data_IF_518668589131
#
_entry.id   IF_518668589131
#
_cell.length_a   1.000
_cell.length_b   1.000
_cell.length_c   1.000
_cell.angle_alpha   90.00
_cell.angle_beta   90.00
_cell.angle_gamma   90.00
#
_symmetry.space_group_name_H-M   'P 1'
#
loop_
_entity.id
_entity.type
_entity.pdbx_description
1 polymer ?
#
# COMPACT_ATOMS: atom_id res chain seq x y z
N UNK A 1 14.09 3.56 -25.87
CA UNK A 1 12.57 3.94 -25.55
C UNK A 1 12.14 2.99 -24.56
N UNK A 2 13.25 3.65 -23.35
CA UNK A 2 13.19 3.04 -21.92
C UNK A 2 12.26 3.25 -21.48
N UNK A 3 11.15 1.98 -21.18
CA UNK A 3 9.93 2.07 -20.54
C UNK A 3 9.66 2.65 -18.99
N UNK A 4 9.23 3.24 -18.66
CA UNK A 4 8.86 3.35 -16.97
C UNK A 4 8.66 1.75 -16.64
N UNK A 5 9.88 1.27 -15.69
CA UNK A 5 9.15 -0.17 -15.03
C UNK A 5 8.44 0.47 -13.59
N UNK A 6 7.48 -0.11 -13.90
CA UNK A 6 6.26 0.45 -12.16
C UNK A 6 6.81 -0.10 -11.22
N UNK A 7 6.90 0.48 -10.16
CA UNK A 7 7.30 -0.29 -8.89
C UNK A 7 6.79 -1.88 -8.58
N UNK A 8 5.49 -2.19 -8.88
CA UNK A 8 5.18 -3.68 -8.88
C UNK A 8 6.26 -4.37 -9.52
N UNK A 9 6.70 -3.75 -10.91
CA UNK A 9 7.67 -4.65 -11.53
C UNK A 9 8.79 -4.88 -11.23
N UNK A 10 9.37 -4.35 -10.46
CA UNK A 10 10.84 -4.61 -9.61
C UNK A 10 10.26 -5.76 -8.38
N UNK A 11 9.18 -5.57 -8.05
CA UNK A 11 9.14 -6.83 -6.82
C UNK A 11 8.82 -8.16 -7.27
N UNK A 12 8.72 -8.58 -8.82
CA UNK A 12 8.92 -9.91 -9.44
C UNK A 12 10.30 -10.17 -10.07
N UNK A 13 10.93 -9.21 -10.63
CA UNK A 13 12.55 -9.31 -10.85
C UNK A 13 13.25 -9.81 -9.91
N UNK A 14 13.73 -9.95 -8.58
CA UNK A 14 14.59 -10.42 -7.78
C UNK A 14 14.53 -11.96 -7.06
N UNK A 15 13.37 -12.27 -7.40
CA UNK A 15 13.07 -13.40 -6.59
C UNK A 15 13.01 -14.78 -8.12
N UNK A 16 12.76 -14.00 -9.45
CA UNK A 16 13.15 -14.51 -10.82
C UNK A 16 14.64 -14.85 -10.77
N UNK A 17 15.16 -14.12 -10.08
CA UNK A 17 16.91 -14.11 -10.93
C UNK A 17 17.50 -14.64 -9.30
N UNK A 18 16.53 -15.00 -8.08
CA UNK A 18 17.13 -16.08 -7.56
C UNK A 18 16.86 -17.63 -8.33
N UNK A 19 16.37 -17.58 -9.27
CA UNK A 19 15.39 -19.22 -9.74
C UNK A 19 14.05 -19.73 -8.92
N UNK A 20 13.51 -18.68 -8.39
CA UNK A 20 11.74 -18.69 -7.93
C UNK A 20 11.04 -18.21 -9.19
N UNK A 21 10.17 -19.56 -9.51
CA UNK A 21 9.44 -18.96 -10.64
C UNK A 21 8.04 -18.80 -10.14
N UNK A 22 7.73 -19.79 -9.10
CA UNK A 22 6.09 -20.22 -9.11
C UNK A 22 5.37 -18.52 -7.99
N UNK A 23 5.47 -17.60 -8.53
CA UNK A 23 4.78 -15.92 -7.83
C UNK A 23 3.65 -16.40 -8.05
N UNK A 24 2.95 -15.91 -6.71
CA UNK A 24 1.62 -15.51 -6.75
C UNK A 24 1.43 -14.01 -6.57
N UNK A 25 0.63 -13.09 -6.79
CA UNK A 25 0.34 -11.95 -6.47
C UNK A 25 -1.36 -12.04 -5.93
N UNK A 26 -1.53 -11.71 -4.53
CA UNK A 26 -2.30 -11.29 -3.93
C UNK A 26 -3.28 -10.00 -4.03
N UNK A 27 -4.38 -10.30 -5.05
CA UNK A 27 -4.93 -8.53 -5.27
C UNK A 27 -6.29 -8.78 -5.06
N UNK A 28 -6.68 -6.86 -4.58
CA UNK A 28 -8.06 -6.88 -3.82
C UNK A 28 -8.51 -5.43 -4.86
N UNK A 29 -8.29 -4.60 -4.25
CA UNK A 29 -8.47 -3.16 -4.96
C UNK A 29 -7.71 -2.60 -6.37
N UNK A 30 -8.20 -2.67 -7.26
CA UNK A 30 -8.32 -2.30 -9.05
C UNK A 30 -7.48 -3.41 -9.34
N UNK A 31 -7.89 -4.82 -8.94
CA UNK A 31 -6.72 -6.25 -9.42
C UNK A 31 -6.84 -6.12 -10.93
N UNK A 32 -7.68 -5.71 -11.85
CA UNK A 32 -7.49 -5.79 -13.57
C UNK A 32 -6.29 -4.61 -13.23
N UNK A 33 -5.89 -3.73 -12.50
CA UNK A 33 -4.15 -3.38 -13.17
C UNK A 33 -3.43 -4.33 -12.65
N UNK A 34 -3.38 -5.29 -12.07
CA UNK A 34 -2.26 -6.13 -12.29
C UNK A 34 -2.11 -7.50 -13.19
N UNK A 35 -3.77 -7.30 -14.37
CA UNK A 35 -3.40 -8.35 -15.26
C UNK A 35 -2.04 -8.80 -16.10
N UNK A 36 -1.66 -7.52 -16.36
CA UNK A 36 -0.58 -7.33 -17.41
C UNK A 36 1.12 -7.83 -16.84
N UNK A 37 0.94 -7.98 -15.21
CA UNK A 37 2.09 -8.99 -15.06
C UNK A 37 1.84 -10.28 -14.80
N UNK A 38 0.92 -10.86 -15.44
CA UNK A 38 0.57 -12.31 -16.07
C UNK A 38 1.69 -12.27 -16.89
N UNK A 39 1.15 -11.68 -18.12
CA UNK A 39 1.60 -11.62 -19.53
C UNK A 39 3.43 -11.31 -19.35
N UNK A 40 3.60 -10.84 -18.78
CA UNK A 40 5.42 -9.51 -18.83
C UNK A 40 5.85 -10.56 -17.65
N UNK A 41 5.64 -11.49 -16.50
CA UNK A 41 6.16 -12.29 -15.46
C UNK A 41 5.74 -13.53 -15.53
N UNK A 42 4.48 -13.69 -15.65
CA UNK A 42 4.26 -15.46 -15.83
C UNK A 42 3.46 -15.39 -14.31
N UNK A 43 3.41 -14.71 -13.54
CA UNK A 43 2.74 -14.78 -12.50
C UNK A 43 1.11 -15.26 -12.12
N UNK A 44 1.07 -15.83 -11.17
CA UNK A 44 -0.71 -15.65 -10.97
C UNK A 44 -1.10 -14.91 -10.04
N UNK A 45 -2.09 -14.40 -10.30
CA UNK A 45 -3.35 -13.54 -9.83
C UNK A 45 -4.14 -14.44 -8.56
N UNK A 46 -4.21 -13.84 -7.09
CA UNK A 46 -4.86 -14.92 -6.71
C UNK A 46 -5.71 -13.60 -5.67
N UNK A 47 -7.49 -13.48 -6.21
CA UNK A 47 -8.17 -12.18 -5.97
C UNK A 47 -8.24 -12.78 -4.14
N UNK A 48 -8.39 -11.72 -3.40
CA UNK A 48 -9.06 -11.36 -1.88
C UNK A 48 -10.53 -10.65 -1.77
N UNK A 49 -11.51 -11.32 -1.71
CA UNK A 49 -12.42 -10.43 -2.28
C UNK A 49 -12.98 -9.33 -1.01
N UNK A 50 -12.36 -10.26 0.23
CA UNK A 50 -12.84 -9.29 1.76
C UNK A 50 -11.11 -8.43 1.59
N UNK A 51 -10.66 -7.89 0.70
CA UNK A 51 -9.63 -6.69 0.87
C UNK A 51 -10.24 -5.47 1.78
N UNK A 52 -11.51 -5.10 1.38
CA UNK A 52 -12.07 -3.88 1.88
C UNK A 52 -12.32 -3.95 3.59
N UNK A 53 -12.82 -5.16 3.57
CA UNK A 53 -13.33 -5.43 5.20
C UNK A 53 -12.21 -5.35 6.40
N UNK A 54 -11.53 -6.92 5.57
CA UNK A 54 -10.21 -7.70 6.64
C UNK A 54 -8.83 -7.23 6.82
N UNK A 55 -8.48 -7.21 7.24
CA UNK A 55 -6.66 -7.19 7.01
C UNK A 55 -5.56 -8.14 6.54
N UNK A 56 -4.88 -8.39 6.45
CA UNK A 56 -3.21 -8.95 6.04
C UNK A 56 -3.46 -10.53 6.47
N UNK A 57 -4.33 -10.78 7.75
CA UNK A 57 -4.95 -12.21 8.33
C UNK A 57 -5.19 -12.47 7.40
N UNK A 58 -6.49 -11.95 7.09
CA UNK A 58 -7.29 -12.78 5.82
C UNK A 58 -6.68 -12.75 4.17
N UNK A 59 -6.21 -11.80 3.62
CA UNK A 59 -5.43 -11.82 2.61
C UNK A 59 -4.18 -13.50 2.85
N UNK A 60 -3.51 -13.44 3.92
CA UNK A 60 -2.15 -14.51 3.83
C UNK A 60 -3.37 -16.21 4.28
N UNK A 61 -4.31 -16.19 4.79
CA UNK A 61 -5.71 -17.30 4.73
C UNK A 61 -6.18 -17.53 3.30
N UNK A 62 -6.65 -17.05 2.95
CA UNK A 62 -6.53 -16.93 1.10
C UNK A 62 -5.63 -17.89 0.50
N UNK A 63 -4.66 -17.55 0.59
CA UNK A 63 -3.39 -17.72 -0.15
C UNK A 63 -2.67 -19.09 0.87
N UNK A 64 -3.34 -19.55 1.71
CA UNK A 64 -3.14 -20.40 2.51
C UNK A 64 -2.58 -21.82 2.03
N UNK A 65 -3.29 -22.03 0.90
CA UNK A 65 -2.99 -23.67 0.24
C UNK A 65 -1.56 -23.46 -0.80
N UNK A 66 -1.09 -22.66 -1.06
CA UNK A 66 0.14 -22.17 -1.56
C UNK A 66 1.46 -22.22 -0.43
N UNK A 67 1.03 -22.06 0.88
CA UNK A 67 2.29 -22.44 1.88
C UNK A 67 2.01 -23.50 2.31
N UNK A 68 1.54 -24.92 2.01
CA UNK A 68 0.95 -26.08 2.46
C UNK A 68 2.38 -26.92 1.75
N UNK A 69 2.73 -27.33 2.71
CA UNK A 69 4.24 -28.64 1.79
C UNK A 69 5.10 -27.89 0.99
N UNK A 70 5.40 -26.32 1.39
CA UNK A 70 6.58 -25.65 0.36
C UNK A 70 7.04 -24.48 1.29
N UNK A 71 8.19 -24.43 0.77
CA UNK A 71 8.86 -23.31 1.63
C UNK A 71 8.43 -22.23 0.57
N UNK A 72 8.07 -21.40 1.19
CA UNK A 72 7.62 -19.94 0.51
C UNK A 72 8.07 -18.35 0.83
N UNK A 73 8.55 -17.61 -0.02
CA UNK A 73 8.93 -16.37 0.52
C UNK A 73 7.33 -15.88 0.65
N UNK A 74 7.11 -14.40 1.96
CA UNK A 74 5.85 -13.73 1.92
C UNK A 74 6.26 -12.46 1.81
N UNK A 75 6.09 -11.30 0.85
CA UNK A 75 6.70 -10.29 0.72
C UNK A 75 5.28 -9.32 0.20
N UNK A 76 5.66 -7.94 0.92
CA UNK A 76 4.83 -6.60 0.79
C UNK A 76 4.58 -5.78 -0.32
N UNK A 77 3.96 -5.74 -0.96
CA UNK A 77 4.07 -4.96 -2.30
C UNK A 77 4.40 -3.88 -2.13
N UNK A 78 4.45 -2.94 -0.78
CA UNK A 78 5.46 -1.57 -0.85
C UNK A 78 6.61 -1.54 -0.33
N UNK A 79 7.26 -2.65 -0.42
CA UNK A 79 8.70 -2.53 -0.16
C UNK A 79 9.78 -2.43 -1.84
N UNK A 80 10.26 -1.79 -1.61
CA UNK A 80 11.28 -2.03 -2.41
C UNK A 80 12.78 -2.32 -2.43
N UNK A 81 13.56 -2.99 -2.86
CA UNK A 81 14.36 -4.34 -2.56
C UNK A 81 15.55 -3.52 -3.23
N UNK A 82 16.82 -3.38 -2.48
CA UNK A 82 17.95 -2.88 -3.67
C UNK A 82 18.55 -4.05 -4.01
N UNK A 83 18.90 -5.11 -3.43
CA UNK A 83 19.68 -5.93 -3.77
C UNK A 83 18.81 -7.17 -3.64
N UNK A 84 19.34 -8.27 -4.26
CA UNK A 84 18.11 -9.54 -3.86
C UNK A 84 19.12 -10.75 -2.54
N UNK A 85 17.71 -10.38 -1.99
CA UNK A 85 17.51 -11.28 -0.69
C UNK A 85 16.90 -12.66 -0.67
N UNK A 86 16.86 -13.25 -1.84
CA UNK A 86 16.36 -14.05 -2.05
C UNK A 86 17.18 -15.08 -2.59
N UNK A 87 17.28 -16.31 -2.00
CA UNK A 87 18.10 -17.65 -2.69
C UNK A 87 16.83 -18.91 -2.43
N UNK A 88 18.00 -20.01 -3.50
CA UNK A 88 17.04 -20.99 -3.70
C UNK A 88 17.01 -21.91 -2.64
N UNK A 89 17.78 -21.66 -1.86
CA UNK A 89 18.07 -22.67 -0.19
C UNK A 89 17.99 -21.55 0.82
N UNK A 90 17.21 -22.11 1.78
CA UNK A 90 17.47 -21.26 2.67
C UNK A 90 17.23 -22.41 4.02
N UNK A 91 18.80 -22.21 4.73
CA UNK A 91 18.31 -22.99 6.20
C UNK A 91 17.27 -23.48 7.14
N UNK A 92 16.66 -22.16 7.30
CA UNK A 92 15.59 -21.90 8.59
C UNK A 92 14.50 -20.90 7.87
N UNK A 93 13.88 -20.59 8.51
CA UNK A 93 12.77 -19.67 8.10
C UNK A 93 12.95 -18.57 9.25
N UNK A 94 12.72 -17.29 8.47
CA UNK A 94 13.55 -16.00 8.67
C UNK A 94 12.92 -15.09 8.47
N UNK A 95 12.62 -13.69 8.91
CA UNK A 95 12.24 -12.42 9.24
C UNK A 95 13.04 -11.12 8.81
N UNK A 96 13.10 -10.77 7.35
CA UNK A 96 13.98 -9.56 7.56
C UNK A 96 13.69 -8.75 8.47
N UNK A 97 15.12 -7.83 8.87
CA UNK A 97 14.58 -6.61 9.56
C UNK A 97 16.01 -5.71 9.42
N UNK A 98 15.31 -4.74 10.12
CA UNK A 98 16.12 -3.24 9.41
C UNK A 98 16.32 -2.24 10.70
N UNK A 99 17.46 -1.81 11.55
CA UNK A 99 17.41 -0.94 12.50
C UNK A 99 16.86 0.44 12.17
N UNK A 100 16.11 0.94 12.66
CA UNK A 100 15.14 1.64 12.99
C UNK A 100 16.36 3.09 14.21
N UNK A 101 16.67 3.85 13.77
CA UNK A 101 17.24 5.01 14.85
C UNK A 101 16.14 6.03 15.57
N UNK A 102 15.90 6.04 16.44
CA UNK A 102 14.97 7.15 17.13
C UNK A 102 14.19 6.12 17.48
N UNK A 103 12.53 7.21 18.19
CA UNK A 103 11.29 6.39 18.29
C UNK A 103 10.73 6.07 16.83
N UNK A 104 9.93 4.88 17.12
CA UNK A 104 9.22 3.45 16.06
C UNK A 104 7.96 3.08 16.59
N UNK A 105 6.83 3.18 15.93
CA UNK A 105 5.56 2.94 15.72
C UNK A 105 5.78 1.37 15.45
N UNK A 106 6.99 0.74 14.59
CA UNK A 106 6.93 -0.43 13.89
C UNK A 106 6.46 -1.53 14.87
N UNK A 107 6.66 -2.62 14.35
CA UNK A 107 7.12 -4.19 15.18
C UNK A 107 8.53 -3.99 15.67
N UNK A 108 9.14 -3.95 16.67
CA UNK A 108 10.09 -4.28 17.36
C UNK A 108 10.62 -5.60 17.58
N UNK A 109 11.62 -6.18 17.01
CA UNK A 109 11.83 -7.69 17.31
C UNK A 109 13.49 -7.94 18.50
N UNK A 110 12.94 -8.78 19.32
CA UNK A 110 13.61 -8.83 20.19
C UNK A 110 13.93 -10.18 20.10
N UNK A 111 15.71 -10.11 19.81
CA UNK A 111 16.57 -11.52 19.56
C UNK A 111 17.96 -11.59 19.91
N UNK A 112 18.63 -12.73 20.23
CA UNK A 112 20.04 -12.94 20.99
C UNK A 112 20.81 -12.78 19.99
N UNK A 113 21.97 -12.75 20.21
CA UNK A 113 23.43 -13.41 19.34
C UNK A 113 22.80 -14.34 18.49
N UNK A 114 22.15 -15.52 18.65
CA UNK A 114 21.68 -16.64 18.14
C UNK A 114 20.64 -16.53 16.85
N UNK A 115 20.09 -14.87 16.72
CA UNK A 115 19.29 -14.40 15.94
C UNK A 115 17.59 -14.83 16.13
N UNK A 116 17.44 -15.72 17.13
CA UNK A 116 16.03 -16.20 17.03
C UNK A 116 14.84 -14.92 18.16
N UNK A 117 14.48 -14.69 17.05
CA UNK A 117 13.05 -13.91 17.66
C UNK A 117 12.71 -14.58 18.35
N UNK A 118 12.45 -13.95 19.93
CA UNK A 118 11.70 -14.72 21.04
C UNK A 118 10.44 -13.72 21.50
N UNK A 119 10.50 -12.30 21.15
CA UNK A 119 9.31 -11.76 21.26
C UNK A 119 9.46 -10.47 20.44
N UNK A 120 8.17 -9.76 19.98
CA UNK A 120 8.08 -8.51 19.07
C UNK A 120 7.07 -7.78 19.82
N UNK A 121 7.38 -6.67 19.71
CA UNK A 121 6.25 -5.45 20.59
C UNK A 121 6.23 -4.23 19.36
N UNK A 122 5.04 -3.52 19.58
CA UNK A 122 4.78 -2.45 18.79
C UNK A 122 5.59 -0.93 19.10
N UNK A 123 6.23 -0.66 18.90
CA UNK A 123 6.63 0.48 19.14
C UNK A 123 8.27 0.26 19.94
N UNK A 124 9.00 1.23 20.07
CA UNK A 124 10.19 1.41 20.36
C UNK A 124 11.14 2.48 20.43
N UNK A 125 12.44 2.10 20.61
CA UNK A 125 13.41 3.29 20.28
C UNK A 125 14.73 2.52 20.08
N UNK A 126 15.74 2.73 19.34
CA UNK A 126 16.92 2.39 18.47
C UNK A 126 16.88 1.15 18.83
N UNK A 127 15.89 0.44 17.29
CA UNK A 127 16.02 -1.48 17.66
C UNK A 127 15.31 -1.69 16.23
N UNK A 128 16.06 -3.06 15.74
CA UNK A 128 15.61 -3.86 14.86
C UNK A 128 14.25 -3.74 14.75
N UNK A 129 13.34 -3.68 13.66
CA UNK A 129 12.29 -3.37 13.21
C UNK A 129 11.92 -4.46 12.44
N UNK A 130 10.46 -5.19 12.75
CA UNK A 130 9.93 -6.13 10.99
C UNK A 130 9.88 -5.29 10.47
N UNK A 131 10.41 -5.91 8.74
CA UNK A 131 10.81 -5.10 7.77
C UNK A 131 11.04 -5.71 6.33
N UNK A 132 10.12 -6.13 5.38
CA UNK A 132 10.61 -6.70 4.37
C UNK A 132 10.47 -8.24 4.68
N UNK A 133 10.69 -8.75 3.31
CA UNK A 133 10.43 -10.22 3.17
C UNK A 133 10.57 -11.02 4.20
N UNK A 134 9.71 -12.41 4.20
CA UNK A 134 9.60 -13.16 5.42
C UNK A 134 9.95 -14.86 4.20
N UNK A 135 10.81 -15.85 4.93
CA UNK A 135 11.04 -16.90 4.24
C UNK A 135 10.13 -17.56 5.25
N UNK A 136 9.28 -18.62 4.98
CA UNK A 136 8.68 -19.79 6.22
C UNK A 136 9.36 -21.12 5.31
N UNK A 137 10.22 -21.76 5.98
CA UNK A 137 9.86 -23.39 5.49
C UNK A 137 9.08 -23.81 5.52
N UNK A 138 8.96 -25.45 4.69
CA UNK A 138 7.80 -25.77 5.29
C UNK A 138 7.44 -26.66 6.13
N UNK A 139 8.47 -26.68 7.17
CA UNK A 139 8.22 -27.55 8.47
C UNK A 139 7.35 -26.08 9.14
N UNK A 140 8.10 -25.18 9.48
CA UNK A 140 7.51 -23.96 10.10
C UNK A 140 5.88 -23.94 9.13
N UNK A 141 5.35 -23.63 8.13
CA UNK A 141 4.86 -23.72 7.92
C UNK A 141 3.56 -24.70 8.58
N UNK A 142 3.99 -25.61 8.09
CA UNK A 142 3.00 -26.77 8.88
C UNK A 142 2.59 -26.98 10.43
N UNK A 143 3.05 -25.88 11.28
CA UNK A 143 2.75 -25.36 12.38
C UNK A 143 1.90 -24.02 12.41
N UNK A 144 2.13 -22.95 11.62
CA UNK A 144 1.73 -21.84 11.75
C UNK A 144 0.35 -21.86 10.79
N UNK A 145 -0.21 -22.72 9.81
CA UNK A 145 -1.40 -22.83 9.04
C UNK A 145 -2.31 -23.35 9.89
N UNK A 146 -2.51 -24.05 10.49
CA UNK A 146 -3.41 -24.07 11.86
C UNK A 146 -3.88 -22.79 12.72
N UNK A 147 -3.03 -22.61 13.31
CA UNK A 147 -2.81 -21.23 13.81
C UNK A 147 -3.51 -20.34 13.11
N UNK A 148 -2.90 -19.63 11.56
CA UNK A 148 -3.68 -19.52 10.81
C UNK A 148 -4.71 -19.04 10.39
N UNK A 149 -5.34 -20.55 10.26
CA UNK A 149 -7.53 -21.03 10.25
C UNK A 149 -7.57 -20.42 11.29
N UNK A 150 -7.02 -21.09 12.58
CA UNK A 150 -7.93 -21.08 13.94
C UNK A 150 -8.06 -19.31 14.15
N UNK A 151 -7.21 -18.42 13.76
CA UNK A 151 -7.24 -17.16 14.01
C UNK A 151 -8.39 -16.20 13.05
N UNK A 152 -8.19 -16.50 11.87
CA UNK A 152 -9.06 -16.22 10.78
C UNK A 152 -10.41 -16.37 11.02
N UNK A 153 -10.92 -17.91 12.03
CA UNK A 153 -12.53 -17.85 12.09
C UNK A 153 -12.46 -17.61 13.49
N UNK A 154 -11.47 -16.31 14.05
CA UNK A 154 -12.28 -16.30 15.25
C UNK A 154 -12.89 -14.85 14.98
N UNK A 155 -13.78 -14.38 15.65
CA UNK A 155 -14.49 -13.38 15.90
C UNK A 155 -13.36 -12.30 16.71
N UNK A 156 -13.28 -10.80 16.11
CA UNK A 156 -12.55 -9.70 16.59
C UNK A 156 -11.52 -10.06 15.77
N UNK A 157 -10.99 -10.73 14.72
CA UNK A 157 -9.54 -10.40 14.34
C UNK A 157 -10.00 -10.27 12.92
N UNK A 158 -10.54 -9.67 12.46
CA UNK A 158 -10.80 -9.08 11.13
C UNK A 158 -9.72 -7.89 10.76
N UNK A 159 -9.35 -7.11 12.16
CA UNK A 159 -8.35 -6.47 11.46
C UNK A 159 -7.15 -6.66 11.77
N UNK A 160 -6.64 -7.91 12.24
CA UNK A 160 -5.48 -8.77 12.60
C UNK A 160 -4.38 -8.63 11.25
N UNK A 161 -3.42 -8.30 11.44
CA UNK A 161 -2.22 -8.50 10.36
C UNK A 161 -2.10 -9.93 10.71
N UNK A 162 -1.10 -10.48 9.68
CA UNK A 162 -1.09 -12.21 9.78
C UNK A 162 0.26 -12.12 10.89
N UNK A 163 1.20 -11.17 10.72
CA UNK A 163 2.22 -11.53 11.84
C UNK A 163 1.41 -11.32 13.58
N UNK A 164 0.49 -10.81 13.52
CA UNK A 164 -0.08 -11.21 14.98
C UNK A 164 -0.22 -12.05 15.18
N UNK A 165 -0.64 -13.11 14.44
CA UNK A 165 -0.81 -14.99 14.39
C UNK A 165 0.67 -15.03 14.70
N UNK A 166 1.59 -15.01 14.10
CA UNK A 166 3.05 -14.97 14.36
C UNK A 166 3.84 -15.15 15.82
N UNK A 167 3.46 -13.59 16.43
CA UNK A 167 3.87 -12.98 17.17
C UNK A 167 3.08 -13.34 18.52
N UNK A 168 2.12 -13.94 18.49
CA UNK A 168 0.94 -14.15 19.68
C UNK A 168 1.24 -15.83 19.68
N UNK A 169 2.20 -16.25 18.87
CA UNK A 169 2.20 -17.20 18.91
C UNK A 169 3.98 -18.03 19.10
N UNK A 170 4.96 -17.23 19.16
CA UNK A 170 6.09 -17.62 18.89
C UNK A 170 7.09 -18.79 19.59
N UNK A 171 6.19 -18.75 20.85
CA UNK A 171 6.25 -19.75 21.45
C UNK A 171 6.06 -21.45 21.41
N UNK A 172 5.02 -21.29 20.70
CA UNK A 172 4.55 -22.38 20.50
C UNK A 172 5.51 -23.32 19.01
N UNK A 173 5.77 -21.78 17.97
CA UNK A 173 6.26 -22.22 16.90
C UNK A 173 7.76 -22.46 16.49
N UNK A 174 7.90 -23.81 15.75
CA UNK A 174 9.36 -23.83 15.57
C UNK A 174 10.22 -22.62 15.59
N UNK A 175 11.13 -22.41 15.58
CA UNK A 175 11.77 -21.37 15.85
C UNK A 175 12.13 -20.62 14.39
N UNK A 176 11.85 -19.35 14.51
CA UNK A 176 11.72 -18.04 13.36
C UNK A 176 13.35 -17.14 13.79
N UNK A 177 14.30 -16.77 12.86
CA UNK A 177 15.31 -16.42 12.91
C UNK A 177 14.95 -14.56 12.56
N UNK A 178 15.33 -13.65 13.04
CA UNK A 178 15.97 -12.23 12.45
C UNK A 178 16.85 -12.03 11.55
N UNK A 179 16.52 -11.79 10.30
CA UNK A 179 18.01 -11.52 9.11
C UNK A 179 17.64 -10.36 9.03
N UNK A 180 19.12 -9.43 9.88
CA UNK A 180 18.89 -7.77 10.02
C UNK A 180 19.85 -8.21 8.79
N UNK A 181 19.00 -7.11 8.14
CA UNK A 181 19.60 -5.82 7.15
C UNK A 181 20.47 -4.51 6.86
N UNK A 182 21.25 -4.57 6.02
CA UNK A 182 22.52 -3.36 6.30
C UNK A 182 21.35 -2.30 5.99
N UNK A 183 21.29 -1.10 6.59
CA UNK A 183 20.61 0.43 5.60
C UNK A 183 20.83 0.19 4.77
N UNK A 184 19.41 1.09 4.19
CA UNK A 184 19.14 1.32 2.72
C UNK A 184 19.29 0.44 1.86
N UNK A 185 18.66 -1.22 1.99
CA UNK A 185 18.82 -2.26 1.44
C UNK A 185 17.48 -2.50 1.32
N UNK A 186 16.53 -2.21 2.29
CA UNK A 186 15.19 -2.22 2.03
C UNK A 186 13.85 -0.56 2.39
N UNK A 187 13.05 -0.47 1.21
CA UNK A 187 12.70 0.39 1.53
C UNK A 187 11.11 0.46 1.36
N UNK A 188 10.38 0.83 2.12
CA UNK A 188 8.72 1.04 2.32
C UNK A 188 8.02 2.57 2.33
N UNK A 189 7.19 2.51 1.09
CA UNK A 189 6.40 3.94 0.74
C UNK A 189 5.24 3.53 0.95
N UNK A 190 4.44 4.35 2.24
CA UNK A 190 3.51 4.84 2.68
C UNK A 190 2.68 5.71 1.86
N UNK A 191 3.64 6.47 0.99
CA UNK A 191 3.02 7.38 0.63
C UNK A 191 3.74 8.43 -0.71
N UNK A 192 3.05 9.50 -1.16
CA UNK A 192 4.18 9.96 -2.72
C UNK A 192 5.15 10.52 -2.61
N UNK A 193 5.10 11.19 -1.08
CA UNK A 193 5.95 12.28 -0.80
C UNK A 193 7.33 11.42 -0.41
N UNK A 194 7.08 10.69 0.06
CA UNK A 194 8.52 9.34 0.46
C UNK A 194 9.03 8.63 -0.86
N UNK A 195 8.44 8.40 -1.96
CA UNK A 195 8.28 7.51 -2.78
C UNK A 195 8.91 8.89 -3.84
N UNK A 196 8.64 10.32 -3.79
CA UNK A 196 9.06 11.46 -4.53
C UNK A 196 10.44 11.63 -3.97
N UNK A 197 10.61 11.56 -2.42
CA UNK A 197 11.76 11.66 -2.24
C UNK A 197 13.39 10.84 -2.39
N UNK A 198 12.55 9.54 -2.60
CA UNK A 198 13.45 8.31 -2.88
C UNK A 198 13.94 8.35 -4.46
N UNK A 199 12.91 8.71 -5.10
CA UNK A 199 13.28 8.62 -6.88
C UNK A 199 12.76 10.20 -7.97
N UNK A 200 13.38 10.81 -7.96
CA UNK A 200 12.85 12.29 -8.48
C UNK A 200 12.30 12.30 -9.91
N UNK A 201 12.14 11.15 -10.50
CA UNK A 201 10.90 10.95 -11.67
C UNK A 201 9.62 11.09 -11.15
N UNK A 202 9.12 10.58 -9.29
CA UNK A 202 7.92 11.11 -9.22
C UNK A 202 7.52 12.11 -8.58
N UNK A 203 8.38 13.18 -8.89
CA UNK A 203 8.40 14.90 -8.34
C UNK A 203 7.59 16.05 -9.52
N UNK A 204 7.58 15.42 -10.98
CA UNK A 204 6.86 16.22 -11.75
C UNK A 204 5.79 15.10 -12.58
N UNK A 205 5.66 13.82 -11.98
CA UNK A 205 4.57 12.99 -12.44
C UNK A 205 4.54 12.18 -11.91
N UNK A 206 3.37 11.81 -10.72
CA UNK A 206 2.81 10.31 -10.33
C UNK A 206 2.31 9.15 -10.82
N UNK A 207 2.09 9.72 -12.73
CA UNK A 207 1.17 8.85 -13.62
C UNK A 207 -0.12 8.74 -13.35
N UNK A 208 -0.61 9.21 -12.01
CA UNK A 208 -1.82 9.33 -11.80
C UNK A 208 -2.69 10.45 -12.84
N UNK A 209 -3.85 10.05 -13.56
CA UNK A 209 -5.01 11.12 -14.51
C UNK A 209 -5.35 11.82 -13.44
N UNK A 210 -5.88 11.41 -12.36
CA UNK A 210 -6.26 12.50 -11.17
C UNK A 210 -5.98 13.70 -10.69
N UNK A 211 -4.31 13.24 -10.48
CA UNK A 211 -2.94 14.54 -10.16
C UNK A 211 -2.88 15.40 -11.41
N UNK A 212 -2.74 14.97 -12.53
CA UNK A 212 -2.71 15.61 -13.60
C UNK A 212 -3.66 16.46 -14.10
N UNK A 213 -5.32 16.09 -13.56
CA UNK A 213 -6.15 16.95 -13.82
C UNK A 213 -6.16 17.97 -12.52
N UNK A 214 -5.72 17.57 -11.84
CA UNK A 214 -5.84 18.55 -10.01
C UNK A 214 -5.15 19.81 -10.53
N UNK A 215 -3.53 19.00 -10.83
CA UNK A 215 -2.16 19.97 -11.49
C UNK A 215 -2.77 21.35 -12.60
N UNK A 216 -3.70 20.87 -13.65
CA UNK A 216 -4.25 21.59 -14.65
C UNK A 216 -4.85 22.55 -14.37
N UNK A 217 -6.31 21.98 -13.14
CA UNK A 217 -6.97 23.31 -12.97
C UNK A 217 -6.85 23.97 -12.04
N UNK A 218 -5.65 23.79 -10.93
CA UNK A 218 -5.16 24.61 -10.15
C UNK A 218 -3.95 25.54 -10.89
N UNK A 219 -3.08 25.41 -11.84
CA UNK A 219 -2.31 25.97 -12.53
C UNK A 219 -1.06 25.63 -11.81
N UNK A 220 -0.67 24.31 -11.07
CA UNK A 220 0.78 23.80 -10.18
C UNK A 220 0.93 22.89 -10.58
N UNK A 221 2.17 23.03 -10.57
CA UNK A 221 2.89 21.39 -11.12
C UNK A 221 2.87 20.00 -9.36
N UNK A 222 2.80 19.33 -10.98
CA UNK A 222 2.31 17.79 -9.59
C UNK A 222 3.09 18.28 -8.04
N UNK A 223 4.29 18.82 -8.47
CA UNK A 223 5.50 18.62 -7.22
C UNK A 223 4.44 19.66 -6.16
N UNK A 224 4.07 20.30 -6.21
CA UNK A 224 3.47 21.65 -5.11
C UNK A 224 2.15 21.09 -4.94
N UNK A 225 1.68 19.83 -4.97
CA UNK A 225 0.44 19.32 -4.50
C UNK A 225 1.00 17.99 -3.18
N UNK A 226 0.53 18.47 -2.03
CA UNK A 226 1.42 17.61 -0.70
C UNK A 226 0.25 17.27 0.03
N UNK A 227 0.78 16.64 0.92
CA UNK A 227 -0.18 16.20 2.22
C UNK A 227 -1.50 15.53 1.69
N UNK A 228 -1.22 14.61 0.42
CA UNK A 228 -2.21 13.80 0.18
C UNK A 228 -2.90 12.78 0.70
N UNK A 229 -4.06 12.99 1.20
CA UNK A 229 -4.87 11.50 2.06
C UNK A 229 -5.98 11.18 1.41
N UNK A 230 -6.27 10.02 1.28
CA UNK A 230 -7.37 9.07 0.98
C UNK A 230 -8.13 9.29 1.67
N UNK A 231 -9.70 9.98 1.96
CA UNK A 231 -10.96 10.25 2.64
C UNK A 231 -11.65 8.97 2.61
N UNK A 232 -12.62 8.33 3.32
CA UNK A 232 -13.13 7.18 3.80
C UNK A 232 -14.05 6.97 2.13
N UNK A 233 -13.57 5.96 1.66
CA UNK A 233 -14.69 5.68 0.24
C UNK A 233 -16.05 6.06 0.46
N UNK A 234 -16.37 6.84 0.31
CA UNK A 234 -17.94 6.24 -0.44
C UNK A 234 -18.42 5.06 -1.17
N UNK A 235 -19.62 4.55 -1.34
CA UNK A 235 -20.00 3.55 -2.27
C UNK A 235 -19.88 3.87 -3.82
N UNK A 236 -20.18 4.99 -4.15
CA UNK A 236 -19.91 5.51 -5.48
C UNK A 236 -18.70 6.32 -6.29
N UNK A 237 -18.12 7.24 -4.79
CA UNK A 237 -17.26 8.24 -5.11
C UNK A 237 -15.91 7.83 -4.15
N UNK A 238 -14.43 7.90 -4.20
CA UNK A 238 -13.70 8.32 -4.14
C UNK A 238 -13.00 9.50 -3.69
N UNK A 239 -12.63 10.53 -2.30
CA UNK A 239 -12.29 11.48 -2.34
C UNK A 239 -10.99 11.26 -1.63
N UNK A 240 -10.04 12.36 -1.97
CA UNK A 240 -8.62 12.68 -2.11
C UNK A 240 -8.89 14.20 -1.01
N UNK A 241 -8.31 14.35 0.10
CA UNK A 241 -7.73 15.63 0.55
C UNK A 241 -6.63 16.13 0.26
N UNK A 242 -6.21 17.40 -0.46
CA UNK A 242 -4.42 17.11 -0.25
C UNK A 242 -4.51 19.02 -0.38
N UNK A 243 -3.04 19.40 0.08
CA UNK A 243 -2.83 20.77 0.11
C UNK A 243 -1.82 21.12 -1.06
N UNK A 244 -1.81 22.39 -1.70
CA UNK A 244 -0.77 23.19 -2.53
C UNK A 244 0.36 23.66 -1.12
N UNK A 245 1.44 23.35 -1.72
CA UNK A 245 2.60 23.81 -0.69
C UNK A 245 2.28 25.11 -0.60
N UNK A 246 3.17 25.67 0.61
CA UNK A 246 3.19 27.45 0.97
C UNK A 246 4.67 28.26 -0.08
N UNK A 247 5.34 27.18 -0.76
CA UNK A 247 6.44 27.97 -1.67
C UNK A 247 6.05 27.75 -2.67
N UNK A 248 4.81 27.58 -3.06
CA UNK A 248 4.02 27.25 -4.63
C UNK A 248 4.86 28.83 -5.29
N UNK A 249 4.71 28.99 -6.12
CA UNK A 249 4.59 30.20 -7.65
C UNK A 249 3.03 30.11 -7.41
N UNK A 250 2.23 29.57 -7.68
CA UNK A 250 0.47 30.18 -7.31
C UNK A 250 0.36 30.52 -6.52
N UNK A 251 0.24 31.92 -6.40
CA UNK A 251 -0.15 32.79 -5.14
C UNK A 251 -1.42 32.31 -4.53
N UNK A 252 -2.42 32.35 -5.59
CA UNK A 252 -3.96 31.92 -5.17
C UNK A 252 -4.08 31.33 -4.72
N UNK A 253 -3.22 30.05 -4.78
CA UNK A 253 -3.90 28.38 -3.93
C UNK A 253 -2.79 27.94 -2.53
N UNK A 254 -1.73 28.87 -2.91
CA UNK A 254 -0.79 28.63 -1.51
C UNK A 254 -1.64 28.31 -0.09
N UNK A 255 -1.15 27.32 0.31
CA UNK A 255 -1.41 26.92 1.79
C UNK A 255 -2.71 26.40 1.89
N UNK A 256 -3.54 26.55 0.91
CA UNK A 256 -5.05 25.95 0.89
C UNK A 256 -4.90 24.27 0.48
N UNK A 257 -6.37 23.90 0.91
CA UNK A 257 -6.69 22.36 1.36
C UNK A 257 -7.95 22.18 0.19
N UNK A 258 -7.69 21.36 -0.89
CA UNK A 258 -9.17 20.85 -1.58
C UNK A 258 -9.08 19.13 -1.43
N UNK A 259 -10.54 19.66 -1.75
CA UNK A 259 -10.94 17.80 -2.02
C UNK A 259 -11.07 17.59 -3.48
N UNK A 260 -10.63 16.69 -3.72
CA UNK A 260 -10.64 16.13 -5.44
C UNK A 260 -11.32 14.99 -5.47
N UNK A 261 -12.75 14.70 -6.17
CA UNK A 261 -13.99 13.36 -5.88
C UNK A 261 -13.42 12.57 -7.53
N UNK A 262 -13.34 11.44 -7.30
CA UNK A 262 -13.53 10.75 -8.78
C UNK A 262 -14.34 9.70 -8.29
N UNK A 263 -15.58 9.82 -9.23
CA UNK A 263 -16.23 8.38 -9.23
C UNK A 263 -15.63 7.08 -9.55
N UNK A 264 -16.09 6.28 -8.79
CA UNK A 264 -15.99 4.82 -8.83
C UNK A 264 -16.56 4.10 -10.12
N UNK A 265 -15.75 2.99 -10.32
CA UNK A 265 -16.36 2.54 -11.70
C UNK A 265 -17.86 1.99 -11.64
N UNK A 266 -18.78 2.07 -12.94
CA UNK A 266 -19.61 1.98 -12.67
C UNK A 266 -21.31 2.85 -12.46
N UNK A 267 -20.50 4.12 -12.09
CA UNK A 267 -21.39 4.99 -11.30
C UNK A 267 -21.87 5.66 -12.47
N UNK A 268 -21.68 5.77 -13.63
CA UNK A 268 -22.13 6.56 -14.54
C UNK A 268 -23.48 6.07 -15.05
N UNK A 269 -23.63 4.98 -14.78
CA UNK A 269 -24.84 3.88 -15.10
C UNK A 269 -25.89 4.35 -13.69
N UNK A 270 -25.44 5.10 -13.05
CA UNK A 270 -26.49 5.39 -11.72
C UNK A 270 -26.63 6.88 -11.31
N UNK A 271 -25.67 7.62 -11.81
CA UNK A 271 -25.88 8.90 -11.94
C UNK A 271 -25.46 9.63 -13.07
N UNK A 272 -26.75 10.61 -13.42
CA UNK A 272 -26.06 11.70 -14.76
C UNK A 272 -25.38 12.69 -14.64
N UNK A 273 -23.80 12.79 -14.60
CA UNK A 273 -23.24 13.78 -14.42
C UNK A 273 -23.70 14.86 -15.09
N UNK A 274 -23.67 14.80 -16.31
CA UNK A 274 -24.52 16.41 -17.33
C UNK A 274 -25.99 17.12 -16.19
N UNK A 275 -26.70 15.97 -15.55
CA UNK A 275 -27.41 16.69 -14.59
C UNK A 275 -27.45 17.26 -13.25
N UNK A 276 -25.83 16.98 -12.75
CA UNK A 276 -25.10 17.20 -11.48
C UNK A 276 -24.56 18.23 -11.89
N UNK A 277 -23.75 18.06 -13.07
CA UNK A 277 -23.19 19.62 -13.63
C UNK A 277 -24.24 20.79 -13.80
N UNK A 278 -25.40 20.36 -14.21
CA UNK A 278 -26.28 21.72 -14.30
C UNK A 278 -26.88 22.34 -12.99
N UNK A 279 -26.90 21.12 -12.43
CA UNK A 279 -27.17 21.82 -10.64
C UNK A 279 -26.32 22.36 -9.78
N UNK A 280 -25.17 22.01 -10.07
CA UNK A 280 -24.03 23.15 -9.09
C UNK A 280 -24.12 23.93 -10.20
N UNK A 281 -23.86 24.29 -11.59
CA UNK A 281 -24.34 26.18 -12.32
C UNK A 281 -25.39 26.34 -11.52
N UNK A 282 -26.38 26.08 -11.49
CA UNK A 282 -28.11 26.57 -10.50
C UNK A 282 -27.35 27.36 -9.33
N UNK A 283 -26.82 26.30 -8.40
CA UNK A 283 -27.02 26.66 -6.98
C UNK A 283 -25.52 27.61 -6.44
N UNK A 284 -24.57 27.68 -7.62
CA UNK A 284 -23.29 28.52 -7.56
C UNK A 284 -24.07 29.87 -7.18
N UNK A 285 -24.15 30.28 -7.92
CA UNK A 285 -24.87 31.79 -7.49
C UNK A 285 -25.81 32.35 -5.92
N UNK A 286 -26.02 31.10 -5.14
CA UNK A 286 -26.59 31.28 -3.99
C UNK A 286 -25.44 30.88 -2.43
N UNK A 287 -24.68 30.37 -2.96
CA UNK A 287 -23.08 29.76 -2.23
C UNK A 287 -24.06 29.22 -1.17
N UNK A 288 -24.54 28.38 -1.29
CA UNK A 288 -24.80 27.15 -0.59
C UNK A 288 -24.03 25.76 -0.36
N UNK A 289 -23.21 26.00 -1.58
CA UNK A 289 -22.24 24.61 -1.50
C UNK A 289 -20.93 24.60 -0.98
N UNK A 290 -19.57 23.82 -1.28
CA UNK A 290 -18.97 24.14 -1.20
C UNK A 290 -18.24 25.11 -2.46
N UNK A 291 -17.01 25.71 -2.53
CA UNK A 291 -16.44 26.17 -3.33
C UNK A 291 -15.86 24.93 -4.14
N UNK A 292 -16.49 25.17 -5.23
CA UNK A 292 -16.33 24.55 -6.95
C UNK A 292 -15.23 25.17 -7.70
N UNK A 293 -14.38 24.84 -7.42
CA UNK A 293 -13.04 24.90 -8.40
C UNK A 293 -13.53 24.32 -10.04
N UNK A 294 -13.83 22.95 -9.97
CA UNK A 294 -13.66 22.34 -11.39
C UNK A 294 -14.86 21.49 -11.50
N UNK A 295 -15.30 20.90 -12.16
CA UNK A 295 -16.93 19.54 -11.98
C UNK A 295 -16.76 19.39 -14.03
N UNK A 296 -16.26 18.36 -14.09
CA UNK A 296 -16.34 17.71 -15.74
C UNK A 296 -17.67 16.65 -15.55
N UNK A 297 -18.27 17.37 -16.41
CA UNK A 297 -19.92 16.66 -16.80
C UNK A 297 -19.74 14.97 -17.60
N UNK A 298 -18.60 14.71 -18.50
CA UNK A 298 -18.34 13.82 -18.87
C UNK A 298 -17.85 12.66 -17.97
N UNK A 299 -17.20 12.85 -17.47
CA UNK A 299 -16.26 11.77 -16.08
C UNK A 299 -16.44 11.99 -14.82
N UNK A 300 -17.46 13.19 -14.11
CA UNK A 300 -17.95 13.47 -13.30
C UNK A 300 -16.62 13.67 -12.24
N UNK A 301 -15.59 14.23 -12.62
CA UNK A 301 -14.22 14.52 -11.65
C UNK A 301 -14.78 16.25 -10.74
N UNK A 302 -14.07 16.21 -9.59
CA UNK A 302 -14.88 17.14 -9.26
C UNK A 302 -13.72 17.96 -8.03
N UNK A 303 -13.44 18.83 -8.02
CA UNK A 303 -12.58 19.81 -7.22
C UNK A 303 -12.75 20.56 -6.51
N UNK A 304 -13.14 20.78 -5.24
CA UNK A 304 -13.30 22.09 -4.39
C UNK A 304 -12.47 22.07 -3.28
N UNK A 305 -12.53 23.36 -2.82
CA UNK A 305 -11.75 24.19 -1.79
C UNK A 305 -12.51 23.54 -0.19
N UNK A 306 -11.30 22.90 0.58
CA UNK A 306 -11.65 22.19 1.58
C UNK A 306 -11.52 23.36 2.57
N UNK A 307 -12.63 23.62 3.49
CA UNK A 307 -12.26 24.27 4.89
C UNK A 307 -12.46 23.48 5.87
N UNK A 308 -11.12 23.90 6.97
CA UNK A 308 -10.75 23.11 8.06
C UNK A 308 -11.81 23.33 9.29
N UNK A 309 -12.78 22.51 9.42
CA UNK A 309 -13.74 22.53 10.35
C UNK A 309 -15.28 23.60 10.18
N UNK A 310 -15.53 23.07 8.66
CA UNK A 310 -16.78 23.35 8.17
C UNK A 310 -17.80 22.25 8.67
N UNK A 311 -18.86 22.31 9.00
CA UNK A 311 -19.63 21.25 8.85
C UNK A 311 -20.74 21.13 8.43
#
# INVERSE_FOLDING_TARGET
>A
MGGLRRAHDRAADPPAQAGISDITILVGYLKEKFDYLIDRYGVKLLYNPEYAEKNTLATLYRARELLRGKNCYILSSDNWIRENLYHEYEPASWYAASFTEGETEKWVLHFGKDRRIREAEVGGKDAFCMYGPVFLSRDFSADFLPLLESYYRMPGTEQFYWEDVLIRNLKSLPPIYANPQRENIIYEFENLEELRSFDERYIHSSGSRAMRITAEVLGVPESDIVDIRCLKAGMTNKSWLFSVRESSETEKYRGKSFICRIPGPGTEKLIDRRAEGRTYEKIRALHITEELLHFDPENGYKISVYYRGAR
#
